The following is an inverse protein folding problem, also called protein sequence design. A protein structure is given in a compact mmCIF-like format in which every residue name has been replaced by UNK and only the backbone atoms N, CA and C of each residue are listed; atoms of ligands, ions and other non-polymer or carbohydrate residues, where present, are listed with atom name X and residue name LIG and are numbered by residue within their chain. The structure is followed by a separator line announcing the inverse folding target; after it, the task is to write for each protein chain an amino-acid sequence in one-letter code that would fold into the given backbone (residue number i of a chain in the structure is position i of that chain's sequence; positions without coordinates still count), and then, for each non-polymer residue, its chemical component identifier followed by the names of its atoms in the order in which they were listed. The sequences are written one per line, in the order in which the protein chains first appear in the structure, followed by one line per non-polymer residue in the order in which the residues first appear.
data_IF_271069571369
#
_entry.id   IF_271069571369
#
_cell.length_a   1.000
_cell.length_b   1.000
_cell.length_c   1.000
_cell.angle_alpha   90.00
_cell.angle_beta   90.00
_cell.angle_gamma   90.00
#
_symmetry.space_group_name_H-M   'P 1'
#
loop_
_entity.id
_entity.type
_entity.pdbx_description
1 polymer ?
#
# COMPACT_ATOMS: atom_id res chain seq x y z
N UNK A 1 21.17 -5.97 4.28
CA UNK A 1 20.09 -5.64 3.86
C UNK A 1 20.51 -4.26 2.71
N UNK A 2 20.67 -3.05 3.27
CA UNK A 2 21.06 -1.70 2.50
C UNK A 2 22.20 -2.19 1.36
N UNK A 3 23.09 -3.01 1.75
CA UNK A 3 24.13 -3.40 1.09
C UNK A 3 24.08 -4.50 -0.43
N UNK A 4 22.42 -5.13 -0.22
CA UNK A 4 22.02 -5.38 -1.82
C UNK A 4 21.59 -4.63 -2.50
N UNK A 5 21.25 -3.11 -2.31
CA UNK A 5 20.64 -2.17 -3.08
C UNK A 5 21.93 -1.74 -3.40
N UNK A 6 22.74 -0.92 -2.98
CA UNK A 6 23.57 0.22 -2.62
C UNK A 6 25.33 -0.84 -3.18
N UNK A 7 26.11 0.29 -3.72
CA UNK A 7 27.12 -0.56 -4.04
C UNK A 7 28.24 -0.15 -3.35
N UNK A 8 28.37 1.30 -2.37
CA UNK A 8 28.92 1.17 -1.17
C UNK A 8 27.58 2.19 -0.10
N UNK A 9 28.31 2.27 1.19
CA UNK A 9 26.90 2.72 2.50
C UNK A 9 28.05 3.63 3.28
N UNK A 10 29.16 3.99 2.86
CA UNK A 10 29.85 4.77 3.81
C UNK A 10 30.52 5.31 2.71
N UNK A 11 30.75 6.56 2.99
CA UNK A 11 31.14 8.13 1.71
C UNK A 11 32.10 8.76 2.60
N UNK A 12 33.08 9.07 2.14
CA UNK A 12 33.80 9.98 2.82
C UNK A 12 33.89 11.88 3.00
N UNK A 13 33.40 11.97 1.82
CA UNK A 13 33.30 13.51 0.91
C UNK A 13 32.03 13.52 0.62
N UNK A 14 31.42 14.58 0.05
CA UNK A 14 30.43 14.80 -0.77
C UNK A 14 30.61 14.74 -2.42
N UNK A 15 31.91 14.76 -2.71
CA UNK A 15 32.20 14.22 -3.63
C UNK A 15 32.38 13.18 -3.93
N UNK A 16 33.25 11.83 -2.99
CA UNK A 16 33.38 10.75 -2.94
C UNK A 16 31.64 9.87 -3.03
N UNK A 17 30.18 10.58 -2.30
CA UNK A 17 29.14 10.15 -2.52
C UNK A 17 28.77 10.82 -3.67
N UNK A 18 28.66 11.56 -4.55
CA UNK A 18 28.30 12.32 -5.66
C UNK A 18 28.43 10.87 -7.04
N UNK A 19 30.30 10.35 -6.72
CA UNK A 19 30.48 9.56 -7.57
C UNK A 19 30.99 8.00 -7.39
N UNK A 20 30.22 8.10 -6.55
CA UNK A 20 30.47 6.15 -5.91
C UNK A 20 29.37 6.02 -5.67
N UNK A 21 28.21 6.99 -5.22
CA UNK A 21 27.09 6.32 -4.88
C UNK A 21 26.09 5.60 -6.11
N UNK A 22 26.11 4.38 -6.12
CA UNK A 22 25.30 3.76 -7.22
C UNK A 22 24.19 2.85 -6.52
N UNK A 23 23.09 3.17 -7.11
CA UNK A 23 21.87 2.11 -6.61
C UNK A 23 21.53 0.51 -7.47
N UNK A 24 21.63 0.05 -7.26
CA UNK A 24 21.78 -1.96 -7.69
C UNK A 24 20.29 -1.88 -7.42
N UNK A 25 19.42 -1.66 -8.74
CA UNK A 25 17.90 -2.02 -9.12
C UNK A 25 18.04 -3.29 -9.70
N UNK A 26 17.26 -4.52 -9.14
CA UNK A 26 17.01 -5.82 -8.87
C UNK A 26 15.84 -6.12 -10.04
N UNK A 27 16.47 -6.59 -11.09
CA UNK A 27 14.98 -6.89 -12.15
C UNK A 27 13.73 -7.37 -11.32
N UNK A 28 12.60 -6.76 -11.63
CA UNK A 28 11.27 -6.64 -10.84
C UNK A 28 11.62 -6.57 -9.81
N UNK A 29 12.34 -5.35 -9.18
CA UNK A 29 12.14 -5.03 -8.03
C UNK A 29 10.51 -4.85 -7.12
N UNK A 30 10.51 -5.42 -5.92
CA UNK A 30 8.91 -5.79 -5.16
C UNK A 30 9.54 -5.72 -3.85
N UNK A 31 8.96 -4.04 -3.37
CA UNK A 31 9.36 -3.58 -1.75
C UNK A 31 8.53 -5.13 -1.10
N UNK A 32 7.59 -5.73 -1.42
CA UNK A 32 7.13 -6.83 -0.30
C UNK A 32 8.16 -8.05 -0.13
N UNK A 33 8.53 -8.31 -1.23
CA UNK A 33 9.64 -9.49 -1.20
C UNK A 33 10.62 -9.21 -0.90
N UNK A 34 11.38 -8.06 -1.64
CA UNK A 34 12.85 -8.20 -1.63
C UNK A 34 13.30 -7.29 -0.48
N UNK A 35 12.48 -6.36 0.22
CA UNK A 35 12.75 -6.17 1.68
C UNK A 35 11.87 -6.39 2.60
N UNK A 36 10.77 -6.22 2.77
CA UNK A 36 9.56 -7.19 3.95
C UNK A 36 10.06 -8.55 4.26
N UNK A 37 9.97 -9.41 3.09
CA UNK A 37 10.35 -10.61 3.24
C UNK A 37 11.51 -10.91 3.75
N UNK A 38 11.89 -10.55 2.78
CA UNK A 38 13.94 -10.69 3.36
C UNK A 38 14.17 -10.42 4.19
N UNK A 39 13.67 -9.32 5.19
CA UNK A 39 13.70 -9.23 6.44
C UNK A 39 13.04 -9.93 7.78
N UNK A 40 12.10 -10.47 6.99
CA UNK A 40 11.54 -11.76 7.92
C UNK A 40 12.34 -12.80 7.78
N UNK A 41 13.01 -13.47 6.67
CA UNK A 41 13.93 -14.49 6.65
C UNK A 41 15.30 -14.41 7.45
N UNK A 42 15.51 -13.15 7.53
CA UNK A 42 17.16 -12.64 7.98
C UNK A 42 17.16 -12.45 9.75
N UNK A 43 16.08 -12.03 9.78
CA UNK A 43 15.86 -11.08 11.19
C UNK A 43 14.50 -11.09 11.40
N UNK A 44 13.84 -12.33 12.08
CA UNK A 44 12.18 -12.19 11.93
C UNK A 44 11.73 -11.38 13.15
N UNK A 45 12.45 -11.51 14.26
CA UNK A 45 12.14 -11.18 15.20
C UNK A 45 12.99 -9.45 15.72
N UNK A 46 13.35 -8.64 14.85
CA UNK A 46 13.82 -7.30 14.62
C UNK A 46 12.35 -6.49 14.28
N UNK A 47 12.17 -5.05 15.10
CA UNK A 47 11.19 -3.84 15.05
C UNK A 47 11.03 -3.96 13.50
N UNK A 48 10.23 -3.98 12.71
CA UNK A 48 9.26 -3.32 11.71
C UNK A 48 8.40 -1.95 11.85
N UNK A 49 7.28 -2.39 12.67
CA UNK A 49 6.64 -1.09 12.40
C UNK A 49 6.51 -0.95 14.21
N UNK A 50 6.18 0.25 14.56
CA UNK A 50 6.12 1.21 15.88
C UNK A 50 4.85 1.85 15.51
N UNK A 51 3.46 1.28 15.90
CA UNK A 51 2.31 2.06 16.01
C UNK A 51 1.64 2.45 17.44
N UNK A 52 1.61 4.23 17.23
CA UNK A 52 0.64 4.81 18.00
C UNK A 52 -0.23 5.55 18.09
N UNK A 53 -1.77 6.04 18.80
CA UNK A 53 -2.48 6.69 18.40
C UNK A 53 -2.68 7.72 19.91
N UNK A 54 -3.60 8.39 19.85
CA UNK A 54 -3.73 9.75 20.75
C UNK A 54 -4.42 9.10 21.55
N UNK A 55 -4.85 7.80 22.10
CA UNK A 55 -5.50 7.25 22.78
C UNK A 55 -4.13 6.56 24.08
N UNK A 56 -3.04 6.87 23.66
CA UNK A 56 -2.05 6.27 24.33
C UNK A 56 -1.38 4.79 23.97
N UNK A 57 -2.58 3.71 23.11
CA UNK A 57 -2.54 2.49 22.75
C UNK A 57 -1.26 2.89 21.47
N UNK A 58 -0.38 1.62 21.74
CA UNK A 58 0.80 1.09 20.98
C UNK A 58 0.72 -0.73 20.25
N UNK A 59 1.22 -0.68 19.46
CA UNK A 59 1.75 -1.54 18.87
C UNK A 59 2.83 -2.15 18.09
N UNK A 60 3.99 -2.85 18.29
CA UNK A 60 5.05 -3.47 17.71
C UNK A 60 4.80 -4.44 16.91
N UNK A 61 5.69 -4.36 15.77
CA UNK A 61 5.59 -5.60 14.48
C UNK A 61 6.73 -5.58 14.82
N UNK A 62 7.28 -6.91 14.08
CA UNK A 62 8.26 -7.79 14.06
C UNK A 62 8.61 -7.75 12.41
N UNK A 63 9.15 -8.28 12.01
CA UNK A 63 9.32 -8.43 9.82
C UNK A 63 8.49 -9.93 9.49
N UNK A 64 8.81 -10.60 11.11
CA UNK A 64 7.82 -11.62 10.90
C UNK A 64 6.43 -11.59 10.63
N UNK A 65 5.57 -10.84 11.62
CA UNK A 65 4.73 -10.62 11.48
C UNK A 65 4.05 -9.28 10.66
N UNK A 66 4.85 -8.44 9.93
CA UNK A 66 4.52 -7.92 8.71
C UNK A 66 4.42 -8.52 7.56
N UNK A 67 5.29 -9.51 7.62
CA UNK A 67 5.44 -10.55 6.64
C UNK A 67 3.99 -11.23 6.48
N UNK A 68 3.90 -12.28 7.67
CA UNK A 68 2.54 -12.67 7.81
C UNK A 68 1.00 -11.99 7.47
N UNK A 69 1.29 -10.83 8.52
CA UNK A 69 -0.12 -9.94 7.82
C UNK A 69 -0.33 -9.41 6.76
N UNK A 70 0.98 -9.13 5.79
CA UNK A 70 1.00 -9.00 4.28
C UNK A 70 0.26 -10.27 3.09
N UNK A 71 0.95 -11.14 4.02
CA UNK A 71 0.63 -12.56 3.35
C UNK A 71 -0.84 -12.89 3.14
N UNK A 72 -1.57 -12.47 4.46
CA UNK A 72 -2.69 -12.97 4.85
C UNK A 72 -4.08 -11.96 4.37
N UNK A 73 -3.36 -10.12 3.98
CA UNK A 73 -3.93 -9.80 3.19
C UNK A 73 -3.90 -9.41 1.91
N UNK A 74 -2.80 -9.77 1.02
CA UNK A 74 -2.56 -10.73 -0.40
C UNK A 74 -3.81 -11.32 -0.58
N UNK A 75 -3.54 -12.31 0.19
CA UNK A 75 -4.60 -13.70 -0.69
C UNK A 75 -5.93 -13.14 0.33
N UNK A 76 -6.72 -12.44 0.67
CA UNK A 76 -7.58 -11.56 0.75
C UNK A 76 -8.04 -10.81 0.03
N UNK A 77 -7.17 -9.69 -0.69
CA UNK A 77 -7.57 -9.02 -1.81
C UNK A 77 -7.57 -9.60 -3.16
N UNK A 78 -6.80 -10.72 -3.51
CA UNK A 78 -6.57 -11.76 -4.10
C UNK A 78 -8.02 -12.69 -4.66
N UNK A 79 -8.25 -13.01 -3.18
CA UNK A 79 -9.68 -13.55 -3.40
C UNK A 79 -11.30 -12.56 -3.61
N UNK A 80 -10.97 -11.05 -3.65
CA UNK A 80 -11.48 -10.01 -4.12
C UNK A 80 -11.55 -9.96 -5.18
N UNK A 81 -10.72 -10.74 -5.96
CA UNK A 81 -10.55 -10.60 -7.53
C UNK A 81 -9.62 -8.66 -7.86
N UNK A 82 -8.34 -8.93 -6.81
CA UNK A 82 -7.50 -7.93 -7.09
C UNK A 82 -6.22 -8.20 -7.35
N UNK A 83 -5.47 -8.04 -8.54
CA UNK A 83 -4.39 -8.39 -9.20
C UNK A 83 -3.39 -7.31 -9.61
N UNK A 84 -2.52 -8.05 -10.59
CA UNK A 84 -1.37 -6.82 -10.98
C UNK A 84 -2.08 -5.85 -11.92
N UNK A 85 -1.89 -5.27 -11.33
CA UNK A 85 -2.53 -3.84 -12.43
C UNK A 85 -3.72 -2.71 -11.76
N UNK A 86 -4.24 -3.64 -11.05
CA UNK A 86 -5.33 -3.18 -10.38
C UNK A 86 -5.33 -1.97 -9.48
N UNK A 87 -6.27 -1.03 -9.23
CA UNK A 87 -6.28 0.05 -9.12
C UNK A 87 -7.33 0.01 -7.68
N UNK A 88 -6.18 0.34 -6.22
CA UNK A 88 -6.98 0.22 -5.40
C UNK A 88 -6.59 1.53 -4.22
N UNK A 89 -7.74 2.13 -3.81
CA UNK A 89 -7.95 3.27 -2.77
C UNK A 89 -7.83 2.73 -1.19
N UNK A 90 -6.84 3.63 -0.32
CA UNK A 90 -6.47 3.46 0.66
C UNK A 90 -7.34 4.27 1.48
N UNK A 91 -7.97 4.82 2.02
CA UNK A 91 -8.28 5.64 3.30
C UNK A 91 -8.67 5.25 4.63
N UNK A 92 -7.39 5.12 5.24
CA UNK A 92 -6.96 4.72 6.00
C UNK A 92 -6.38 5.14 7.36
N UNK A 93 -6.53 6.60 7.17
CA UNK A 93 -6.00 7.80 8.08
C UNK A 93 -4.71 6.98 9.04
N UNK A 94 -4.26 7.16 10.19
CA UNK A 94 -3.01 6.85 10.77
C UNK A 94 -3.25 5.30 11.62
N UNK A 95 -4.03 4.29 10.69
CA UNK A 95 -4.05 2.66 11.06
C UNK A 95 -2.74 1.81 10.63
N UNK A 96 -2.60 1.29 11.53
CA UNK A 96 -1.49 0.29 11.17
C UNK A 96 -1.74 -0.52 9.75
N UNK A 97 -3.17 -0.86 9.84
CA UNK A 97 -3.73 -1.44 8.20
C UNK A 97 -3.11 -0.61 7.23
N UNK A 98 -3.09 0.33 7.23
CA UNK A 98 -2.08 0.73 6.47
C UNK A 98 -1.02 0.26 5.40
N UNK A 99 -0.27 0.04 6.24
CA UNK A 99 1.02 -0.72 6.03
C UNK A 99 1.32 -2.07 5.35
N UNK A 100 0.36 -3.01 5.85
CA UNK A 100 0.11 -4.23 5.22
C UNK A 100 -0.52 -4.18 3.97
N UNK A 101 -2.06 -3.23 4.52
CA UNK A 101 -2.36 -3.11 3.00
C UNK A 101 -1.70 -2.65 1.72
N UNK A 102 -0.62 -2.03 1.62
CA UNK A 102 -0.19 -0.90 0.86
C UNK A 102 0.84 -2.17 0.50
N UNK A 103 1.63 -3.06 1.33
CA UNK A 103 2.75 -3.86 1.18
C UNK A 103 2.10 -5.16 0.46
N UNK A 104 0.56 -5.71 0.69
CA UNK A 104 -0.01 -6.85 0.36
C UNK A 104 -0.42 -6.24 -0.81
N UNK A 105 -0.71 -4.90 -1.32
CA UNK A 105 -0.93 -4.62 -3.02
C UNK A 105 0.01 -4.62 -3.68
N UNK A 106 1.52 -4.70 -3.40
CA UNK A 106 2.28 -4.85 -3.78
C UNK A 106 2.83 -6.13 -4.11
N UNK A 107 2.67 -7.08 -3.35
CA UNK A 107 2.73 -8.22 -3.61
C UNK A 107 2.19 -8.82 -4.73
N UNK A 108 0.72 -8.43 -4.78
CA UNK A 108 -0.35 -8.34 -5.84
C UNK A 108 0.56 -7.57 -7.39
N UNK A 109 1.41 -7.09 -7.30
CA UNK A 109 1.39 -6.06 -8.60
C UNK A 109 0.07 -5.21 -8.49
N UNK A 110 -0.16 -4.79 -7.39
CA UNK A 110 -1.71 -3.92 -7.88
C UNK A 110 -1.24 -2.44 -7.34
N UNK A 111 -1.49 -1.37 -7.64
CA UNK A 111 -1.72 0.09 -7.46
C UNK A 111 -1.78 0.84 -5.98
N UNK A 112 -1.09 1.40 -5.57
CA UNK A 112 -2.22 1.59 -4.10
C UNK A 112 -2.18 3.21 -3.96
N UNK A 113 -3.54 3.74 -3.88
CA UNK A 113 -3.43 5.30 -4.14
C UNK A 113 -3.85 5.79 -2.94
N UNK A 114 -3.23 5.87 -2.08
CA UNK A 114 -3.40 6.56 -0.70
C UNK A 114 -4.43 7.77 -0.57
N UNK A 115 -5.00 8.27 0.00
CA UNK A 115 -5.94 9.19 -0.06
C UNK A 115 -6.57 9.53 1.67
N UNK A 116 -7.02 10.89 1.76
CA UNK A 116 -7.35 11.38 2.95
C UNK A 116 -9.19 11.09 3.74
N UNK A 117 -8.75 10.79 4.64
CA UNK A 117 -10.21 10.73 5.11
C UNK A 117 -11.47 11.76 5.09
N UNK A 118 -10.53 13.39 4.47
CA UNK A 118 -11.13 14.42 4.45
C UNK A 118 -12.19 14.65 2.85
N UNK A 119 -11.89 13.37 2.25
CA UNK A 119 -13.03 13.20 0.96
C UNK A 119 -14.20 13.33 0.75
N UNK A 120 -14.53 14.35 0.30
CA UNK A 120 -16.60 14.41 -0.37
C UNK A 120 -16.60 13.15 -1.45
N UNK A 121 -18.04 13.35 -1.74
CA UNK A 121 -18.21 12.27 -2.15
C UNK A 121 -18.14 12.92 -3.75
N UNK A 122 -17.73 13.63 -3.95
CA UNK A 122 -16.98 14.44 -5.57
C UNK A 122 -15.91 13.90 -5.61
N UNK A 123 -15.26 14.31 -4.51
CA UNK A 123 -13.76 14.12 -4.45
C UNK A 123 -13.74 12.76 -5.14
N UNK A 124 -14.36 11.60 -3.93
CA UNK A 124 -14.47 9.99 -4.66
C UNK A 124 -14.61 9.65 -6.04
N UNK A 125 -15.66 10.07 -6.57
CA UNK A 125 -15.95 9.89 -7.40
C UNK A 125 -15.31 10.20 -8.74
N UNK A 126 -14.94 11.51 -8.61
CA UNK A 126 -13.38 11.86 -9.56
C UNK A 126 -12.48 10.78 -9.67
N UNK A 127 -11.53 10.60 -8.61
CA UNK A 127 -10.78 9.51 -8.09
C UNK A 127 -11.02 8.37 -8.63
N UNK A 128 -12.50 7.70 -8.75
CA UNK A 128 -12.57 6.40 -9.24
C UNK A 128 -13.01 6.43 -10.48
N UNK A 129 -13.21 7.45 -11.57
CA UNK A 129 -13.51 7.47 -12.33
C UNK A 129 -12.00 7.64 -13.23
N UNK A 130 -11.54 8.62 -12.67
CA UNK A 130 -9.95 8.96 -13.53
C UNK A 130 -8.97 8.17 -13.12
N UNK A 131 -8.88 7.23 -12.43
CA UNK A 131 -8.08 5.98 -12.01
C UNK A 131 -8.62 4.62 -12.59
N UNK A 132 -10.17 4.57 -12.29
CA UNK A 132 -10.43 3.10 -12.77
C UNK A 132 -10.41 2.18 -11.55
N UNK A 133 -10.76 3.06 -10.16
CA UNK A 133 -10.50 2.33 -9.13
C UNK A 133 -11.59 0.82 -8.68
N UNK A 134 -10.95 -0.11 -8.64
CA UNK A 134 -11.57 -1.47 -8.64
C UNK A 134 -11.80 -1.67 -7.18
N UNK A 135 -11.59 -1.13 -5.96
CA UNK A 135 -11.52 -1.51 -4.70
C UNK A 135 -11.32 -0.13 -4.24
N UNK A 136 -11.75 0.07 -2.92
CA UNK A 136 -11.93 1.14 -1.74
C UNK A 136 -11.44 0.41 -0.56
N UNK A 137 -10.52 0.80 0.18
CA UNK A 137 -10.88 -0.04 1.69
C UNK A 137 -10.48 1.33 2.63
N UNK A 138 -11.07 1.45 3.64
CA UNK A 138 -11.34 2.64 4.60
C UNK A 138 -11.61 2.25 5.65
N UNK A 139 -11.43 3.26 7.11
CA UNK A 139 -11.82 3.19 8.22
C UNK A 139 -13.22 3.14 8.24
N UNK A 140 -13.79 1.93 9.06
CA UNK A 140 -15.46 1.83 9.28
C UNK A 140 -16.21 2.58 9.64
N UNK A 141 -15.61 3.13 11.07
CA UNK A 141 -15.90 4.41 12.25
C UNK A 141 -16.00 5.92 11.64
N UNK A 142 -16.40 6.44 10.38
CA UNK A 142 -15.96 7.91 10.00
C UNK A 142 -17.19 7.97 8.81
N UNK A 143 -17.05 9.05 9.25
CA UNK A 143 -17.99 10.06 8.08
C UNK A 143 -17.63 9.33 6.48
N UNK A 144 -16.54 9.29 5.67
CA UNK A 144 -16.07 9.05 4.82
C UNK A 144 -16.63 7.96 4.36
N UNK A 145 -17.58 6.85 5.08
CA UNK A 145 -18.07 5.96 4.68
C UNK A 145 -19.17 6.25 4.35
N UNK A 146 -20.08 7.25 4.66
CA UNK A 146 -21.44 7.67 3.65
C UNK A 146 -20.87 8.31 2.75
N UNK A 147 -19.52 8.79 2.79
CA UNK A 147 -19.79 9.65 1.28
C UNK A 147 -19.09 8.61 0.00
N UNK A 148 -18.39 7.70 0.51
CA UNK A 148 -18.07 6.80 -0.33
C UNK A 148 -19.24 5.75 -0.69
N UNK A 149 -20.23 5.44 -0.09
CA UNK A 149 -21.66 4.70 -0.52
C UNK A 149 -22.55 5.70 -1.17
N UNK A 150 -22.86 6.70 -1.20
CA UNK A 150 -23.12 8.31 -2.35
C UNK A 150 -22.33 8.26 -3.15
N UNK A 151 -21.12 7.81 -2.84
CA UNK A 151 -20.19 8.01 -4.65
C UNK A 151 -20.32 6.60 -5.45
N UNK A 152 -20.88 5.71 -4.94
CA UNK A 152 -21.12 4.11 -6.01
C UNK A 152 -22.10 4.16 -7.24
N UNK A 153 -22.92 5.37 -7.14
CA UNK A 153 -24.08 5.16 -8.14
C UNK A 153 -23.27 5.55 -8.95
N UNK A 154 -22.56 6.61 -9.34
CA UNK A 154 -21.25 7.15 -10.01
C UNK A 154 -20.37 6.80 -10.34
N UNK A 155 -19.40 5.97 -9.63
CA UNK A 155 -18.23 5.10 -10.00
C UNK A 155 -18.36 3.53 -10.53
N UNK A 156 -18.81 3.35 -11.12
CA UNK A 156 -18.88 1.99 -11.81
C UNK A 156 -17.60 0.91 -11.88
N UNK A 157 -16.36 1.59 -11.65
CA UNK A 157 -15.23 0.83 -11.49
C UNK A 157 -15.07 -0.21 -10.31
N UNK A 158 -15.79 0.73 -9.18
CA UNK A 158 -15.89 0.27 -8.08
C UNK A 158 -16.28 -1.00 -7.30
N UNK A 159 -15.50 -2.16 -7.61
CA UNK A 159 -16.32 -3.42 -7.40
C UNK A 159 -16.82 -3.94 -6.02
N UNK A 160 -15.74 -3.52 -4.93
CA UNK A 160 -15.31 -4.00 -3.75
C UNK A 160 -15.24 -2.93 -2.72
N UNK A 161 -16.21 -2.58 -1.66
CA UNK A 161 -15.73 -1.62 -0.39
C UNK A 161 -15.57 -2.95 0.70
N UNK A 162 -14.20 -2.24 1.69
CA UNK A 162 -13.76 -3.04 2.81
C UNK A 162 -13.86 -2.08 3.93
N UNK A 163 -14.04 -2.36 4.95
CA UNK A 163 -14.11 -1.06 5.77
C UNK A 163 -13.01 -1.95 7.08
N UNK A 164 -11.75 -1.30 7.82
CA UNK A 164 -11.25 -1.77 8.69
C UNK A 164 -11.70 -0.78 9.99
N UNK A 165 -11.30 -1.54 11.07
CA UNK A 165 -11.74 -1.20 12.53
C UNK A 165 -13.19 -1.62 13.30
N UNK A 166 -13.20 -2.03 14.67
CA UNK A 166 -13.80 -1.97 15.09
C UNK A 166 -15.53 -2.42 14.78
N UNK A 167 -15.89 -1.27 13.92
CA UNK A 167 -17.54 -1.45 13.21
C UNK A 167 -17.02 -1.54 12.09
N UNK A 168 -17.50 -2.70 11.26
CA UNK A 168 -17.67 -2.64 9.99
C UNK A 168 -19.33 -1.88 9.37
N UNK A 169 -18.65 -0.83 8.43
CA UNK A 169 -19.62 -0.12 7.45
C UNK A 169 -21.01 -1.15 7.04
N UNK A 170 -22.44 -0.25 7.16
CA UNK A 170 -23.24 -1.17 6.30
C UNK A 170 -23.27 -1.52 4.27
N UNK A 171 -22.80 -2.66 3.87
CA UNK A 171 -22.62 -2.86 2.66
C UNK A 171 -20.64 -2.92 2.01
N UNK A 172 -20.05 -2.93 3.39
CA UNK A 172 -18.58 -3.22 3.54
C UNK A 172 -18.39 -4.34 4.05
N UNK A 173 -17.06 -4.83 3.55
CA UNK A 173 -16.49 -6.18 3.35
C UNK A 173 -16.09 -6.60 4.88
N UNK A 174 -15.63 -6.89 5.72
CA UNK A 174 -14.52 -6.66 6.89
C UNK A 174 -13.77 -7.34 6.85
N UNK A 175 -12.34 -6.40 6.45
CA UNK A 175 -11.04 -6.59 6.43
C UNK A 175 -10.84 -7.75 7.68
N UNK A 176 -10.94 -7.22 8.82
CA UNK A 176 -10.11 -8.44 9.87
C UNK A 176 -10.70 -9.89 9.56
N UNK A 177 -11.98 -9.92 9.93
CA UNK A 177 -12.66 -11.18 9.25
C UNK A 177 -11.87 -11.90 7.76
N UNK A 178 -11.82 -10.75 7.09
CA UNK A 178 -11.49 -11.13 5.28
C UNK A 178 -9.61 -11.85 5.86
N UNK A 179 -9.18 -11.15 6.83
CA UNK A 179 -7.50 -11.66 6.41
C UNK A 179 -7.53 -13.11 8.01
N UNK A 180 -8.38 -12.59 8.56
CA UNK A 180 -8.74 -14.06 9.28
C UNK A 180 -8.83 -15.34 8.77
N UNK A 181 -10.00 -15.23 7.46
CA UNK A 181 -10.33 -16.43 7.31
C UNK A 181 -9.67 -16.70 5.56
N UNK A 182 -8.24 -16.04 5.44
CA UNK A 182 -8.12 -16.21 4.09
C UNK A 182 -7.34 -17.06 3.94
N UNK A 183 -7.07 -17.68 2.67
CA UNK A 183 -6.27 -18.78 2.72
C UNK A 183 -5.17 -18.79 2.54
N UNK A 184 -3.89 -19.97 2.52
CA UNK A 184 -2.77 -19.24 2.71
C UNK A 184 -2.09 -18.65 1.19
N UNK A 185 -1.45 -17.31 1.36
CA UNK A 185 -0.99 -16.89 0.22
C UNK A 185 -0.53 -18.15 -0.69
N UNK A 186 -0.85 -17.57 -1.99
CA UNK A 186 0.22 -17.56 -3.19
C UNK A 186 0.35 -16.79 -3.68
N UNK A 187 1.99 -16.73 -3.77
CA UNK A 187 2.81 -16.00 -4.75
C UNK A 187 2.35 -15.74 -6.31
N UNK A 188 1.71 -14.80 -7.04
CA UNK A 188 1.81 -14.80 -8.26
C UNK A 188 2.83 -14.86 -9.06
N UNK A 189 3.87 -15.70 -9.93
CA UNK A 189 4.63 -16.11 -10.41
C UNK A 189 5.67 -14.94 -11.25
N UNK A 190 4.46 -13.84 -12.05
CA UNK A 190 4.79 -12.92 -12.13
C UNK A 190 4.53 -11.47 -11.57
N UNK A 191 4.80 -10.61 -10.27
CA UNK A 191 3.56 -9.47 -9.65
C UNK A 191 3.58 -8.95 -10.41
N UNK A 192 4.68 -8.10 -10.80
CA UNK A 192 5.44 -6.74 -11.94
C UNK A 192 6.62 -7.08 -12.09
N UNK A 193 6.67 -5.85 -12.94
CA UNK A 193 8.13 -5.44 -14.03
C UNK A 193 8.20 -4.39 -12.75
N UNK A 194 9.62 -3.61 -13.10
CA UNK A 194 10.37 -2.13 -12.27
C UNK A 194 9.07 -1.36 -13.45
N UNK A 195 8.99 -1.38 -14.69
CA UNK A 195 8.08 -0.38 -15.30
C UNK A 195 6.44 -0.44 -14.71
N UNK A 196 5.88 -1.01 -14.15
CA UNK A 196 4.94 -1.18 -13.54
C UNK A 196 4.81 -0.03 -12.28
N UNK A 197 3.26 0.57 -12.32
CA UNK A 197 3.09 1.47 -11.51
C UNK A 197 2.62 0.47 -10.21
N UNK A 198 3.23 1.20 -9.09
CA UNK A 198 2.93 0.60 -7.75
C UNK A 198 1.95 1.42 -6.78
N UNK A 199 2.26 2.94 -7.33
CA UNK A 199 1.99 4.05 -6.13
C UNK A 199 1.09 4.93 -6.74
N UNK A 200 0.48 5.57 -6.77
CA UNK A 200 -0.30 6.56 -7.25
C UNK A 200 -1.01 7.74 -6.64
N UNK A 201 -0.67 9.34 -6.74
CA UNK A 201 -1.36 9.95 -5.98
C UNK A 201 -2.04 11.27 -6.71
N UNK A 202 -2.80 11.50 -6.25
CA UNK A 202 -3.31 12.87 -6.34
C UNK A 202 -3.04 13.92 -5.42
N UNK A 203 -2.66 15.04 -6.46
CA UNK A 203 -1.85 16.17 -5.81
C UNK A 203 -2.88 17.26 -6.42
N UNK A 204 -3.00 18.52 -5.75
CA UNK A 204 -3.79 19.51 -6.02
C UNK A 204 -2.87 20.21 -7.39
N UNK A 205 -3.95 19.91 -8.46
CA UNK A 205 -3.74 21.07 -9.44
C UNK A 205 -3.61 22.70 -8.91
N UNK A 206 -2.60 23.58 -10.12
CA UNK A 206 -3.06 24.60 -10.14
C UNK A 206 -4.23 25.32 -10.69
N UNK A 207 -5.09 24.47 -11.40
CA UNK A 207 -6.16 25.01 -12.41
C UNK A 207 -7.13 23.66 -12.36
N UNK A 208 -7.46 23.38 -11.23
CA UNK A 208 -8.97 22.93 -10.90
C UNK A 208 -8.95 21.18 -10.47
N UNK A 209 -8.86 20.07 -11.28
CA UNK A 209 -9.19 18.91 -10.35
C UNK A 209 -7.66 18.83 -10.40
N UNK A 210 -7.76 17.44 -9.39
CA UNK A 210 -6.20 16.72 -8.85
C UNK A 210 -5.83 16.23 -9.84
N UNK A 211 -4.36 16.55 -9.99
CA UNK A 211 -3.32 15.41 -11.04
C UNK A 211 -2.98 14.41 -10.33
N UNK A 212 -2.88 13.44 -11.29
CA UNK A 212 -2.54 12.00 -11.00
C UNK A 212 -1.08 11.64 -11.04
N UNK A 213 0.05 12.14 -10.23
CA UNK A 213 1.42 11.52 -9.95
C UNK A 213 1.50 9.56 -9.92
N UNK A 214 1.95 9.17 -11.04
CA UNK A 214 2.30 7.38 -10.83
C UNK A 214 3.81 7.75 -10.43
N UNK A 215 4.31 6.02 -9.63
CA UNK A 215 5.43 6.18 -9.23
C UNK A 215 5.32 4.58 -9.56
N UNK A 216 6.58 4.22 -10.22
CA UNK A 216 6.87 2.64 -10.80
C UNK A 216 7.44 1.76 -9.43
N UNK A 217 7.40 0.64 -9.61
CA UNK A 217 8.27 -0.18 -8.34
C UNK A 217 9.39 -0.18 -8.01
N UNK A 218 10.36 0.75 -8.92
CA UNK A 218 11.83 1.18 -8.20
C UNK A 218 11.78 2.28 -7.42
N UNK A 219 10.57 3.39 -7.43
CA UNK A 219 10.32 4.16 -6.15
C UNK A 219 11.08 4.10 -4.97
N UNK A 220 10.99 3.25 -4.54
CA UNK A 220 11.41 3.02 -3.02
C UNK A 220 12.59 3.44 -3.02
N UNK A 221 13.58 2.60 -3.85
CA UNK A 221 14.84 2.20 -4.05
C UNK A 221 15.65 3.90 -4.41
N UNK A 222 15.03 4.93 -4.98
CA UNK A 222 15.19 6.22 -5.25
C UNK A 222 14.84 6.92 -3.55
N UNK A 223 14.41 6.65 -2.42
CA UNK A 223 14.50 7.14 -1.33
C UNK A 223 15.65 6.46 -0.42
N UNK A 224 16.78 5.36 -0.72
CA UNK A 224 17.13 4.74 0.28
C UNK A 224 18.17 5.30 0.66
N UNK A 225 18.56 6.64 0.27
CA UNK A 225 19.62 7.70 0.31
C UNK A 225 19.52 8.77 1.16
N UNK A 226 17.76 9.14 1.72
CA UNK A 226 17.53 10.44 1.94
C UNK A 226 16.91 10.06 3.58
#
# INVERSE_FOLDING_TARGET
MVERFLSQTSFTTQEDFIKNLKINVPENFNFGYDVVDAWAEEQPDKPALLWTNDKGEHRQFTFADMKRYTDMTASYFQSLGIGHGDMVMLILKRRFEFWYSTIALHKLGAVVIPATHLLTKKDIVYRCNAADIKMIVCAGESVITDHIVAAMPDSPSVKKLVSVGPQVAEGFDDFHKGIENAAPFVKPEHPNTNEDISLMYFTSGTTGEPKMVAHDFTYPLGHIVT
#
